data_IF_105405473947
#
_entry.id   IF_105405473947
#
_cell.length_a   1.000
_cell.length_b   1.000
_cell.length_c   1.000
_cell.angle_alpha   90.00
_cell.angle_beta   90.00
_cell.angle_gamma   90.00
#
_symmetry.space_group_name_H-M   'P 1'
#
loop_
_entity.id
_entity.type
_entity.pdbx_description
1 polymer ?
#
# COMPACT_ATOMS: atom_id res chain seq x y z
N UNK A 1 -47.28 -19.52 -22.78
CA UNK A 1 -47.27 -17.99 -23.83
C UNK A 1 -46.89 -17.29 -22.94
N UNK A 2 -46.62 -16.29 -22.33
CA UNK A 2 -46.79 -14.82 -21.91
C UNK A 2 -45.39 -14.38 -22.85
N UNK A 3 -46.21 -13.29 -23.43
CA UNK A 3 -45.18 -12.57 -24.04
C UNK A 3 -45.27 -11.03 -23.17
N UNK A 4 -43.56 -10.88 -22.49
CA UNK A 4 -43.41 -9.12 -21.97
C UNK A 4 -42.91 -8.42 -22.99
N UNK A 5 -43.77 -7.56 -23.23
CA UNK A 5 -43.07 -6.16 -24.23
C UNK A 5 -42.54 -5.43 -23.08
N UNK A 6 -40.85 -5.35 -22.91
CA UNK A 6 -39.99 -4.11 -22.90
C UNK A 6 -40.92 -2.49 -23.68
N UNK A 7 -40.91 -1.99 -23.01
CA UNK A 7 -40.52 -0.57 -23.60
C UNK A 7 -39.31 0.26 -23.52
N UNK A 8 -38.96 0.77 -24.74
CA UNK A 8 -37.66 1.49 -25.41
C UNK A 8 -37.67 2.67 -24.47
N UNK A 9 -36.92 3.08 -23.74
CA UNK A 9 -36.99 4.23 -22.64
C UNK A 9 -35.54 4.87 -23.83
N UNK A 10 -36.28 6.16 -24.49
CA UNK A 10 -35.22 7.19 -24.98
C UNK A 10 -34.69 8.15 -24.53
N UNK A 11 -32.95 7.82 -24.22
CA UNK A 11 -32.16 8.22 -23.69
C UNK A 11 -31.81 9.71 -24.54
N UNK A 12 -32.51 10.93 -23.44
CA UNK A 12 -31.97 12.20 -24.50
C UNK A 12 -30.67 12.69 -23.67
N UNK A 13 -29.92 13.42 -24.63
CA UNK A 13 -28.57 13.86 -25.00
C UNK A 13 -28.95 15.02 -24.53
N UNK A 14 -28.38 15.57 -23.46
CA UNK A 14 -28.06 16.93 -23.00
C UNK A 14 -26.53 17.42 -23.17
N UNK A 15 -26.12 18.41 -24.18
CA UNK A 15 -25.23 18.54 -24.22
C UNK A 15 -24.83 20.19 -23.80
N UNK A 16 -24.02 20.09 -22.48
CA UNK A 16 -23.55 21.38 -21.73
C UNK A 16 -22.39 21.51 -22.11
N UNK A 17 -22.22 22.83 -23.16
CA UNK A 17 -21.59 24.21 -23.62
C UNK A 17 -20.47 24.20 -22.50
N UNK A 18 -19.64 24.15 -22.21
CA UNK A 18 -18.55 25.19 -21.39
C UNK A 18 -18.22 26.07 -21.83
N UNK A 19 -18.23 27.79 -21.78
CA UNK A 19 -17.18 28.58 -21.68
C UNK A 19 -16.55 28.76 -21.16
N UNK A 20 -15.74 28.91 -21.79
CA UNK A 20 -13.90 30.19 -21.76
C UNK A 20 -14.17 31.37 -21.02
N UNK A 21 -13.62 30.77 -20.24
CA UNK A 21 -12.97 32.68 -19.40
C UNK A 21 -11.30 32.17 -19.05
N UNK A 22 -10.60 32.70 -19.90
CA UNK A 22 -9.38 32.82 -18.93
C UNK A 22 -9.01 33.84 -18.17
N UNK A 23 -8.06 33.44 -17.29
CA UNK A 23 -7.68 34.37 -16.30
C UNK A 23 -6.11 33.66 -15.74
N UNK A 24 -5.22 34.06 -16.54
CA UNK A 24 -3.64 33.62 -16.42
C UNK A 24 -3.32 34.33 -14.85
N UNK A 25 -2.91 33.34 -13.65
CA UNK A 25 -2.12 33.03 -13.24
C UNK A 25 -1.44 31.89 -12.52
N UNK A 26 -0.17 31.35 -13.01
CA UNK A 26 0.44 30.65 -12.54
C UNK A 26 1.28 30.33 -11.59
N UNK A 27 0.84 29.79 -10.41
CA UNK A 27 1.83 29.19 -9.68
C UNK A 27 2.71 27.57 -10.01
N UNK A 28 3.63 28.10 -10.44
CA UNK A 28 4.48 26.64 -10.56
C UNK A 28 4.59 25.92 -9.23
N UNK A 29 3.38 25.06 -9.17
CA UNK A 29 3.36 23.38 -8.91
C UNK A 29 4.34 22.61 -9.50
N UNK A 30 5.37 23.35 -8.36
CA UNK A 30 6.44 22.01 -8.98
C UNK A 30 5.19 20.20 -7.88
N UNK A 31 5.14 19.60 -9.15
CA UNK A 31 4.43 18.56 -8.82
C UNK A 31 5.66 17.37 -9.14
N UNK A 32 6.76 17.05 -8.41
CA UNK A 32 7.93 16.34 -7.62
C UNK A 32 6.30 14.94 -7.58
N UNK A 33 6.37 14.29 -9.10
CA UNK A 33 6.17 13.05 -9.33
C UNK A 33 7.14 12.05 -7.82
N UNK A 34 6.36 11.65 -7.26
CA UNK A 34 7.08 10.28 -6.37
C UNK A 34 7.54 9.70 -7.42
N UNK A 35 9.27 9.55 -7.00
CA UNK A 35 10.21 8.27 -8.31
C UNK A 35 8.91 7.20 -7.78
N UNK A 36 8.78 6.25 -8.81
CA UNK A 36 8.29 4.90 -8.40
C UNK A 36 8.77 3.85 -8.15
N UNK A 37 9.81 4.08 -7.74
CA UNK A 37 10.82 3.72 -6.25
C UNK A 37 10.78 3.69 -4.94
N UNK A 38 10.18 5.20 -4.70
CA UNK A 38 9.96 5.84 -3.69
C UNK A 38 8.26 5.08 -2.63
N UNK A 39 7.55 4.15 -3.89
CA UNK A 39 6.40 3.70 -3.30
C UNK A 39 6.62 2.44 -2.81
N UNK A 40 6.18 1.97 -1.58
CA UNK A 40 5.76 0.86 -1.02
C UNK A 40 4.34 0.31 -1.29
N UNK A 41 4.40 -0.84 -2.20
CA UNK A 41 3.07 -1.58 -2.38
C UNK A 41 2.41 -1.87 -0.91
N UNK A 42 3.12 -2.42 -0.07
CA UNK A 42 2.42 -2.95 1.25
C UNK A 42 3.66 -2.32 2.38
N UNK A 43 3.48 -1.89 3.15
CA UNK A 43 4.64 -1.38 4.34
C UNK A 43 4.04 -1.92 5.70
N UNK A 44 5.43 -2.23 6.52
CA UNK A 44 5.18 -2.87 8.07
C UNK A 44 6.08 -2.47 8.80
N UNK A 45 6.02 -1.33 9.68
CA UNK A 45 6.33 -0.42 10.37
C UNK A 45 6.49 -0.93 11.83
N UNK A 46 7.10 -1.35 12.56
CA UNK A 46 7.78 -2.04 13.80
C UNK A 46 8.05 -0.81 14.67
N UNK A 47 7.22 -0.18 15.25
CA UNK A 47 7.57 1.27 16.56
C UNK A 47 7.76 0.55 17.62
N UNK A 48 9.17 1.35 18.48
CA UNK A 48 9.10 0.87 19.98
C UNK A 48 8.57 2.46 21.12
N UNK A 49 7.90 2.25 21.98
CA UNK A 49 7.71 3.12 23.01
C UNK A 49 8.63 2.98 23.98
N UNK A 50 9.71 3.28 24.02
CA UNK A 50 10.88 3.22 25.15
C UNK A 50 11.79 1.65 26.00
N UNK A 51 11.35 0.61 25.28
CA UNK A 51 12.12 -0.73 25.48
C UNK A 51 12.74 -1.08 24.19
N UNK A 52 12.52 -0.19 23.23
CA UNK A 52 12.92 -1.24 21.66
C UNK A 52 11.75 -1.92 20.87
N UNK A 53 11.81 -2.29 20.18
CA UNK A 53 10.70 -2.94 18.95
C UNK A 53 10.21 -4.23 19.43
N UNK A 54 9.16 -4.46 19.38
CA UNK A 54 8.12 -5.94 19.73
C UNK A 54 9.16 -7.12 18.78
N UNK A 55 10.20 -7.51 19.82
CA UNK A 55 10.76 -8.33 19.31
C UNK A 55 10.02 -9.65 18.69
N UNK A 56 9.47 -9.87 19.64
CA UNK A 56 8.50 -11.51 19.60
C UNK A 56 7.71 -11.38 17.85
N UNK A 57 6.77 -9.92 17.80
CA UNK A 57 5.71 -9.39 16.97
C UNK A 57 6.79 -9.78 15.59
N UNK A 58 8.34 -9.10 15.48
CA UNK A 58 9.21 -9.16 14.35
C UNK A 58 9.48 -10.49 14.06
N UNK A 59 10.07 -11.31 15.14
CA UNK A 59 9.76 -12.75 14.79
C UNK A 59 8.88 -13.68 13.93
N UNK A 60 7.66 -13.09 14.84
CA UNK A 60 6.19 -14.15 14.20
C UNK A 60 5.86 -13.36 12.58
N UNK A 61 6.53 -12.18 12.38
CA UNK A 61 6.71 -11.57 10.99
C UNK A 61 7.76 -12.24 10.04
N UNK A 62 9.08 -12.38 10.53
CA UNK A 62 9.67 -12.83 9.40
C UNK A 62 9.34 -14.67 9.50
N UNK A 63 8.75 -15.29 9.89
CA UNK A 63 8.66 -16.53 9.80
C UNK A 63 6.95 -16.66 8.84
N UNK A 64 6.15 -15.57 9.19
CA UNK A 64 5.03 -15.46 8.40
C UNK A 64 5.60 -15.18 6.88
N UNK A 65 6.74 -14.09 6.30
CA UNK A 65 6.81 -14.01 5.51
C UNK A 65 7.65 -15.46 4.50
N UNK A 66 8.75 -16.15 5.28
CA UNK A 66 8.99 -17.32 5.07
C UNK A 66 7.93 -18.40 4.68
N UNK A 67 7.49 -18.55 5.64
CA UNK A 67 6.11 -19.82 5.18
C UNK A 67 5.21 -19.22 4.27
N UNK A 68 4.72 -17.92 3.97
CA UNK A 68 4.21 -17.62 2.82
C UNK A 68 4.85 -17.67 1.39
N UNK A 69 6.17 -17.44 1.84
CA UNK A 69 7.19 -17.38 0.41
C UNK A 69 7.06 -18.79 -0.01
N UNK A 70 7.49 -19.75 0.62
CA UNK A 70 7.60 -21.01 0.81
C UNK A 70 5.94 -21.81 0.25
N UNK A 71 4.84 -21.40 0.72
CA UNK A 71 3.59 -22.08 -0.37
C UNK A 71 3.18 -21.37 -1.49
N UNK A 72 3.74 -20.04 -2.05
CA UNK A 72 3.36 -19.78 -2.59
C UNK A 72 4.84 -19.55 -3.47
N UNK A 73 5.45 -20.42 -3.71
CA UNK A 73 7.04 -20.33 -4.55
C UNK A 73 7.12 -19.03 -4.98
N UNK A 74 7.64 -18.31 -3.88
CA UNK A 74 7.62 -16.69 -4.06
C UNK A 74 8.94 -16.60 -3.79
N UNK A 75 10.14 -15.67 -4.28
CA UNK A 75 11.32 -15.04 -4.09
C UNK A 75 10.88 -13.38 -3.62
N UNK A 76 10.10 -13.41 -2.69
CA UNK A 76 9.45 -12.38 -2.31
C UNK A 76 10.61 -11.39 -1.11
N UNK A 77 11.67 -10.12 -2.28
CA UNK A 77 12.37 -9.43 -1.78
C UNK A 77 11.59 -8.40 -0.91
N UNK A 78 11.78 -7.83 0.20
CA UNK A 78 11.69 -6.79 1.16
C UNK A 78 12.74 -5.95 1.37
N UNK A 79 12.59 -4.56 1.12
CA UNK A 79 13.87 -3.48 1.74
C UNK A 79 13.27 -3.48 3.31
N UNK A 80 14.31 -3.40 4.25
CA UNK A 80 14.23 -2.93 5.34
C UNK A 80 14.85 -1.87 6.02
N UNK A 81 13.98 -0.94 6.78
CA UNK A 81 14.42 0.39 7.07
C UNK A 81 15.05 0.34 8.42
N UNK A 82 15.99 0.85 8.43
CA UNK A 82 16.16 1.13 9.86
C UNK A 82 16.05 2.08 10.34
N UNK A 83 15.51 2.77 11.38
CA UNK A 83 15.29 4.25 11.91
C UNK A 83 15.06 4.23 13.52
N UNK A 84 15.02 5.40 14.08
CA UNK A 84 14.96 5.85 15.41
C UNK A 84 16.12 5.47 16.26
N UNK A 85 16.31 5.75 17.42
CA UNK A 85 17.07 5.30 18.32
C UNK A 85 16.78 4.26 18.97
N UNK A 86 15.77 3.46 19.08
CA UNK A 86 15.71 2.38 19.61
C UNK A 86 15.48 0.97 18.84
N UNK A 87 15.77 1.12 17.91
CA UNK A 87 16.03 -0.05 16.73
C UNK A 87 14.25 -0.16 15.76
N UNK A 88 13.72 1.12 16.04
CA UNK A 88 12.47 0.88 14.77
C UNK A 88 13.00 0.17 12.80
N UNK A 89 12.05 -0.33 12.86
CA UNK A 89 12.26 -0.82 11.50
C UNK A 89 11.17 -0.62 10.93
N UNK A 90 10.97 -0.84 9.17
CA UNK A 90 10.20 -0.68 8.49
C UNK A 90 10.80 -1.69 7.37
N UNK A 91 9.49 -2.47 6.83
CA UNK A 91 9.45 -3.65 6.31
C UNK A 91 8.65 -3.29 5.08
N UNK A 92 9.39 -2.58 3.62
CA UNK A 92 8.28 -2.71 2.12
C UNK A 92 8.98 -3.39 1.04
N UNK A 93 7.82 -3.96 0.99
CA UNK A 93 6.94 -5.03 0.08
C UNK A 93 6.92 -4.60 -1.62
N UNK A 94 7.56 -4.34 -2.75
CA UNK A 94 7.13 -3.73 -3.95
C UNK A 94 6.09 -4.71 -4.90
N UNK A 95 6.16 -6.22 -4.49
CA UNK A 95 5.52 -7.26 -5.05
C UNK A 95 5.61 -6.72 -6.40
N UNK A 96 7.04 -6.63 -7.25
CA UNK A 96 6.93 -6.77 -8.07
C UNK A 96 7.29 -8.28 -8.94
N UNK A 97 5.95 -8.38 -10.30
CA UNK A 97 6.05 -9.59 -10.81
C UNK A 97 5.05 -10.62 -9.92
N UNK A 98 4.77 -10.18 -8.93
CA UNK A 98 3.58 -10.91 -8.23
C UNK A 98 2.23 -10.87 -8.90
N UNK A 99 1.45 -11.71 -8.77
CA UNK A 99 0.13 -12.00 -9.17
C UNK A 99 -0.70 -11.26 -7.66
N UNK A 100 -2.08 -10.22 -8.46
CA UNK A 100 -2.36 -8.99 -7.12
C UNK A 100 -3.35 -10.00 -6.30
N UNK A 101 -3.75 -11.02 -6.44
CA UNK A 101 -4.36 -11.81 -5.56
C UNK A 101 -3.93 -12.55 -4.76
N UNK A 102 -2.46 -12.77 -4.61
CA UNK A 102 -0.94 -13.43 -3.95
C UNK A 102 -1.00 -12.02 -3.10
N UNK A 103 -1.23 -10.82 -4.20
CA UNK A 103 -0.36 -9.79 -3.09
C UNK A 103 -1.31 -9.19 -1.92
N UNK A 104 -3.08 -9.08 -2.27
CA UNK A 104 -3.96 -8.83 -1.40
C UNK A 104 -4.03 -9.68 -0.18
N UNK A 105 -3.77 -11.44 -0.85
CA UNK A 105 -3.83 -12.54 0.62
C UNK A 105 -3.29 -11.75 1.92
N UNK A 106 -1.56 -11.63 0.95
CA UNK A 106 -0.33 -11.60 1.53
C UNK A 106 -0.70 -9.99 3.01
N UNK A 107 -1.00 -9.05 2.44
CA UNK A 107 -1.61 -7.70 3.02
C UNK A 107 -2.59 -8.07 3.93
N UNK A 108 -3.65 -8.74 3.62
CA UNK A 108 -4.65 -8.77 4.77
C UNK A 108 -4.43 -10.29 5.64
N UNK A 109 -3.65 -11.20 5.28
CA UNK A 109 -3.24 -12.22 6.51
C UNK A 109 -2.41 -11.15 7.30
N UNK A 110 -0.98 -10.61 6.84
CA UNK A 110 -0.23 -9.32 7.41
C UNK A 110 -1.17 -8.61 8.40
N UNK A 111 -2.25 -7.78 7.85
CA UNK A 111 -3.09 -6.55 8.94
C UNK A 111 -3.52 -7.89 10.19
N UNK A 112 -4.11 -8.78 9.63
CA UNK A 112 -5.03 -10.16 10.54
C UNK A 112 -3.30 -10.17 12.02
N UNK A 113 -2.94 -10.29 11.67
CA UNK A 113 -1.57 -11.06 12.20
C UNK A 113 -1.34 -9.83 13.43
N UNK A 114 -1.34 -8.77 13.07
CA UNK A 114 -1.39 -7.57 13.75
C UNK A 114 -2.17 -6.75 14.24
N UNK A 115 -3.48 -7.03 13.98
CA UNK A 115 -5.17 -6.41 14.62
C UNK A 115 -5.18 -5.94 15.66
N UNK A 116 -4.16 -6.42 16.71
CA UNK A 116 -4.23 -6.11 18.16
C UNK A 116 -3.00 -5.82 18.71
N UNK A 117 -2.12 -5.55 17.92
CA UNK A 117 -0.44 -4.97 18.45
C UNK A 117 -0.59 -3.29 18.06
N UNK A 118 -0.42 -2.70 18.86
CA UNK A 118 -0.28 -1.14 18.59
C UNK A 118 0.50 -0.56 18.21
N UNK A 119 2.16 -1.39 18.71
CA UNK A 119 3.39 -1.09 17.86
C UNK A 119 3.81 -1.41 16.65
N UNK A 120 2.47 -2.24 16.00
CA UNK A 120 2.94 -2.83 14.56
C UNK A 120 1.91 -1.72 13.78
N UNK A 121 2.22 -1.14 12.75
CA UNK A 121 1.47 0.10 11.53
C UNK A 121 1.76 -0.98 10.83
N UNK A 122 0.52 -0.82 9.68
CA UNK A 122 0.08 -1.70 8.35
C UNK A 122 0.03 -0.23 7.10
N UNK A 123 0.95 -0.08 6.42
CA UNK A 123 0.63 0.80 5.36
C UNK A 123 0.07 0.50 3.58
N UNK A 124 -0.72 1.07 2.96
CA UNK A 124 -0.72 -0.07 1.71
C UNK A 124 -0.97 0.93 0.80
N UNK A 125 0.21 1.36 -0.70
CA UNK A 125 0.56 2.07 -1.32
C UNK A 125 1.21 3.66 -0.95
N UNK A 126 1.99 3.38 0.00
CA UNK A 126 2.35 4.70 1.00
C UNK A 126 3.91 4.78 0.27
N UNK A 127 4.31 5.97 0.54
CA UNK A 127 5.57 6.47 0.41
C UNK A 127 6.28 5.97 1.94
N UNK A 128 7.70 5.90 1.14
CA UNK A 128 8.95 5.20 2.48
C UNK A 128 8.40 6.31 3.40
N UNK A 129 7.83 5.72 4.71
CA UNK A 129 7.60 6.33 5.75
C UNK A 129 9.23 7.18 6.61
N UNK A 130 10.00 6.57 6.09
CA UNK A 130 11.68 6.31 6.42
C UNK A 130 12.59 6.39 5.39
N UNK A 131 13.47 6.89 5.42
CA UNK A 131 14.71 7.01 4.47
C UNK A 131 16.10 6.62 5.34
N UNK A 132 16.58 5.42 4.46
CA UNK A 132 17.84 4.96 5.14
C UNK A 132 18.97 6.23 5.62
N UNK A 133 19.60 6.30 6.75
CA UNK A 133 20.49 6.91 6.91
C UNK A 133 21.90 6.47 6.67
N UNK A 134 22.34 7.51 5.63
CA UNK A 134 23.60 7.11 5.39
C UNK A 134 24.85 7.41 5.92
#
# INVERSE_FOLDING_TARGET
>A
MRFFIIPMVAMLLMACKNTENATNENPTVTTTTPDSDSICRFQVSFISIGSGPDRQAKKTFNTFIADFNQLNMLSNTHKVVNWGREGDQDYCFSFLGINPEVQEKFISESKLLFANNALVKCFVNAPYLHTPKD
#
